data_IF_740414552815
#
_entry.id   IF_740414552815
#
_cell.length_a   1.000
_cell.length_b   1.000
_cell.length_c   1.000
_cell.angle_alpha   90.00
_cell.angle_beta   90.00
_cell.angle_gamma   90.00
#
_symmetry.space_group_name_H-M   'P 1'
#
loop_
_entity.id
_entity.type
_entity.pdbx_description
1 polymer ?
#
# COMPACT_ATOMS: atom_id res chain seq x y z
N UNK A 1 -13.32 -18.78 -17.57
CA UNK A 1 -12.73 -17.54 -17.79
C UNK A 1 -13.51 -16.40 -18.88
N UNK A 2 -14.52 -16.83 -19.36
CA UNK A 2 -15.23 -15.73 -19.41
C UNK A 2 -15.88 -14.47 -18.66
N UNK A 3 -16.51 -14.68 -17.90
CA UNK A 3 -16.77 -13.66 -17.00
C UNK A 3 -15.72 -13.00 -16.34
N UNK A 4 -14.46 -13.47 -15.75
CA UNK A 4 -13.52 -12.93 -15.39
C UNK A 4 -12.61 -12.09 -16.40
N UNK A 5 -12.98 -12.58 -17.49
CA UNK A 5 -12.05 -11.69 -18.43
C UNK A 5 -13.18 -10.19 -19.27
N UNK A 6 -14.33 -10.33 -18.84
CA UNK A 6 -15.55 -9.51 -18.73
C UNK A 6 -14.86 -8.46 -17.77
N UNK A 7 -14.72 -8.64 -16.17
CA UNK A 7 -14.72 -8.26 -14.64
C UNK A 7 -13.26 -7.42 -15.27
N UNK A 8 -12.10 -8.50 -15.74
CA UNK A 8 -10.82 -7.52 -15.74
C UNK A 8 -11.05 -6.86 -16.31
N UNK A 9 -11.44 -6.75 -17.86
CA UNK A 9 -11.81 -5.28 -19.05
C UNK A 9 -12.40 -4.25 -18.68
N UNK A 10 -13.14 -4.50 -17.75
CA UNK A 10 -14.31 -3.02 -17.40
C UNK A 10 -13.12 -2.90 -16.16
N UNK A 11 -12.46 -3.44 -15.14
CA UNK A 11 -11.13 -2.96 -13.92
C UNK A 11 -10.11 -1.99 -14.77
N UNK A 12 -9.40 -2.73 -15.89
CA UNK A 12 -8.42 -2.12 -17.12
C UNK A 12 -9.10 -0.90 -17.72
N UNK A 13 -10.21 -0.69 -17.98
CA UNK A 13 -10.64 0.39 -18.64
C UNK A 13 -10.76 1.49 -17.26
N UNK A 14 -11.34 1.12 -16.73
CA UNK A 14 -11.96 2.13 -15.34
C UNK A 14 -10.14 2.50 -14.55
N UNK A 15 -8.97 1.79 -14.78
CA UNK A 15 -8.05 1.97 -14.63
C UNK A 15 -7.35 3.29 -15.35
N UNK A 16 -7.16 2.69 -16.61
CA UNK A 16 -6.91 3.94 -17.58
C UNK A 16 -7.70 5.48 -17.64
N UNK A 17 -8.89 4.95 -16.92
CA UNK A 17 -10.07 6.17 -17.03
C UNK A 17 -9.37 7.20 -15.68
N UNK A 18 -8.88 6.15 -14.93
CA UNK A 18 -8.43 7.05 -13.89
C UNK A 18 -7.10 7.87 -13.85
N UNK A 19 -6.05 6.80 -13.97
CA UNK A 19 -4.42 7.26 -13.80
C UNK A 19 -4.28 8.60 -15.10
N UNK A 20 -5.12 8.69 -15.87
CA UNK A 20 -4.80 9.29 -17.43
C UNK A 20 -6.12 10.24 -17.94
N UNK A 21 -6.64 11.07 -16.57
CA UNK A 21 -7.41 11.99 -16.96
C UNK A 21 -7.44 13.36 -18.60
N UNK A 22 -6.62 13.93 -18.70
CA UNK A 22 -6.05 13.91 -19.82
C UNK A 22 -6.19 13.32 -21.16
N UNK A 23 -6.51 11.57 -20.83
CA UNK A 23 -6.68 10.55 -21.56
C UNK A 23 -8.27 10.67 -22.64
N UNK A 24 -9.14 11.04 -21.27
CA UNK A 24 -10.27 11.73 -21.63
C UNK A 24 -10.54 12.02 -22.94
N UNK A 25 -10.20 13.05 -23.56
CA UNK A 25 -10.79 13.92 -24.53
C UNK A 25 -9.89 13.07 -25.99
N UNK A 26 -9.58 12.05 -25.87
CA UNK A 26 -9.14 10.94 -27.14
C UNK A 26 -9.55 10.00 -27.53
N UNK A 27 -10.30 10.49 -28.91
CA UNK A 27 -11.28 9.89 -29.31
C UNK A 27 -10.43 8.40 -30.00
N UNK A 28 -9.62 8.61 -30.29
CA UNK A 28 -8.54 7.02 -30.35
C UNK A 28 -8.97 5.77 -29.70
N UNK A 29 -8.47 6.45 -28.04
CA UNK A 29 -8.42 5.50 -26.95
C UNK A 29 -9.98 4.78 -26.68
N UNK A 30 -10.94 6.32 -26.87
CA UNK A 30 -12.22 5.07 -26.87
C UNK A 30 -12.55 4.03 -27.68
N UNK A 31 -12.36 4.32 -28.80
CA UNK A 31 -12.26 3.12 -29.76
C UNK A 31 -11.71 1.84 -29.24
N UNK A 32 -10.19 2.00 -28.88
CA UNK A 32 -9.52 0.95 -28.72
C UNK A 32 -10.21 -0.09 -27.18
N UNK A 33 -10.37 0.89 -26.57
CA UNK A 33 -11.19 0.44 -25.09
C UNK A 33 -12.86 -0.12 -25.53
N UNK A 34 -13.48 0.56 -26.24
CA UNK A 34 -14.71 -0.49 -26.79
C UNK A 34 -14.37 -1.58 -27.85
N UNK A 35 -13.47 -2.13 -28.20
CA UNK A 35 -12.73 -2.99 -29.20
C UNK A 35 -12.20 -3.68 -27.91
N UNK A 36 -11.69 -3.89 -26.89
CA UNK A 36 -11.50 -4.55 -25.51
C UNK A 36 -12.79 -4.96 -24.96
N UNK A 37 -13.66 -4.02 -24.71
CA UNK A 37 -14.87 -4.68 -24.28
C UNK A 37 -15.74 -5.83 -24.74
N UNK A 38 -16.13 -5.26 -26.46
CA UNK A 38 -16.07 -5.95 -27.13
C UNK A 38 -15.80 -7.26 -27.36
N UNK A 39 -14.26 -7.42 -27.47
CA UNK A 39 -13.87 -8.57 -27.35
C UNK A 39 -13.72 -9.31 -26.28
N UNK A 40 -14.08 -8.74 -25.20
CA UNK A 40 -14.33 -9.34 -23.92
C UNK A 40 -15.87 -10.35 -23.93
N UNK A 41 -16.79 -9.47 -24.34
CA UNK A 41 -18.37 -9.97 -24.72
C UNK A 41 -18.17 -11.18 -25.23
N UNK A 42 -17.07 -11.31 -26.34
CA UNK A 42 -16.87 -12.24 -27.55
C UNK A 42 -16.42 -13.26 -27.13
N UNK A 43 -15.79 -13.00 -25.83
CA UNK A 43 -14.80 -14.28 -25.18
C UNK A 43 -15.99 -14.79 -23.90
N UNK A 44 -16.96 -14.23 -23.36
CA UNK A 44 -18.15 -15.07 -22.45
C UNK A 44 -19.09 -15.50 -23.49
N UNK A 45 -19.50 -15.34 -24.66
CA UNK A 45 -20.20 -15.55 -25.26
C UNK A 45 -19.81 -16.78 -26.12
N UNK A 46 -18.64 -16.95 -27.20
CA UNK A 46 -17.95 -18.02 -28.30
C UNK A 46 -17.36 -18.80 -27.62
N UNK A 47 -16.69 -18.43 -26.15
CA UNK A 47 -15.34 -19.57 -25.63
C UNK A 47 -14.74 -19.58 -25.99
N UNK A 48 -14.30 -19.35 -27.87
CA UNK A 48 -13.35 -20.03 -28.70
C UNK A 48 -12.30 -19.75 -28.30
N UNK A 49 -11.00 -20.13 -28.96
CA UNK A 49 -9.65 -19.88 -28.69
C UNK A 49 -9.35 -18.42 -29.66
N UNK A 50 -10.19 -18.17 -30.54
CA UNK A 50 -9.75 -17.48 -31.75
C UNK A 50 -10.45 -15.85 -30.53
N UNK A 51 -11.09 -16.18 -30.30
CA UNK A 51 -11.77 -14.68 -29.56
C UNK A 51 -11.23 -14.63 -27.99
N UNK A 52 -10.02 -15.29 -27.47
CA UNK A 52 -9.42 -15.50 -26.61
C UNK A 52 -8.06 -14.55 -26.77
N UNK A 53 -8.01 -14.60 -28.43
CA UNK A 53 -6.29 -14.41 -28.82
C UNK A 53 -6.81 -12.61 -28.98
N UNK A 54 -7.97 -12.97 -29.89
CA UNK A 54 -8.57 -11.14 -30.07
C UNK A 54 -8.60 -10.41 -29.23
N UNK A 55 -9.00 -10.98 -28.02
CA UNK A 55 -9.35 -10.35 -26.92
C UNK A 55 -7.88 -9.38 -26.17
N UNK A 56 -6.44 -10.86 -25.78
CA UNK A 56 -5.65 -10.33 -26.24
C UNK A 56 -4.85 -9.05 -26.63
N UNK A 57 -4.85 -9.38 -27.88
CA UNK A 57 -4.43 -8.69 -28.84
C UNK A 57 -5.27 -6.85 -28.35
N UNK A 58 -6.35 -7.00 -28.21
CA UNK A 58 -7.09 -5.77 -28.57
C UNK A 58 -6.46 -5.04 -26.85
N UNK A 59 -6.54 -5.67 -25.71
CA UNK A 59 -5.55 -5.42 -24.33
C UNK A 59 -4.33 -5.22 -24.32
N UNK A 60 -3.23 -5.35 -25.35
CA UNK A 60 -2.15 -4.67 -26.14
C UNK A 60 -2.33 -3.60 -26.49
N UNK A 61 -3.10 -3.32 -27.32
CA UNK A 61 -3.51 -2.36 -28.38
C UNK A 61 -3.89 -1.10 -27.20
N UNK A 62 -4.73 -1.41 -26.23
CA UNK A 62 -5.27 -0.49 -25.54
C UNK A 62 -3.38 -0.33 -24.45
N UNK A 63 -3.32 -0.96 -24.12
CA UNK A 63 -1.84 -0.70 -23.04
C UNK A 63 -0.86 -0.13 -24.16
N UNK A 64 -0.67 0.22 -25.51
CA UNK A 64 -0.07 0.47 -26.39
C UNK A 64 -0.17 2.25 -26.29
N UNK A 65 -1.38 2.57 -26.66
CA UNK A 65 -1.75 3.66 -26.94
C UNK A 65 -2.18 4.50 -25.46
N UNK A 66 -2.26 3.74 -24.40
CA UNK A 66 -2.44 4.92 -23.22
C UNK A 66 -0.90 4.99 -22.96
N UNK A 67 -0.28 3.76 -23.24
CA UNK A 67 1.40 4.59 -23.33
C UNK A 67 2.19 5.75 -23.88
N UNK A 68 1.22 5.51 -25.46
CA UNK A 68 1.89 7.04 -26.53
C UNK A 68 0.84 6.99 -27.24
N UNK A 69 0.10 8.26 -26.84
CA UNK A 69 -1.18 8.60 -27.84
C UNK A 69 -0.95 9.23 -28.91
N UNK A 70 0.66 10.00 -29.01
CA UNK A 70 0.87 10.01 -30.55
C UNK A 70 1.35 9.19 -31.35
N UNK A 71 0.79 8.03 -30.96
CA UNK A 71 1.10 6.98 -32.10
C UNK A 71 -0.19 7.27 -33.03
N UNK A 72 -0.08 7.15 -34.31
CA UNK A 72 -1.22 6.90 -35.37
C UNK A 72 -1.27 5.57 -36.05
N UNK A 73 0.06 4.58 -36.03
CA UNK A 73 -0.30 3.34 -36.29
C UNK A 73 -0.47 2.10 -35.28
N UNK A 74 -1.66 1.23 -35.56
CA UNK A 74 -1.82 -0.11 -34.52
C UNK A 74 -0.62 -1.17 -34.65
N UNK A 75 0.19 -0.89 -35.06
CA UNK A 75 1.11 -1.72 -35.56
C UNK A 75 2.39 -1.10 -34.26
N UNK A 76 2.59 -0.27 -34.47
CA UNK A 76 3.37 0.68 -33.47
C UNK A 76 2.94 0.63 -32.22
N UNK A 77 1.44 0.50 -31.55
CA UNK A 77 1.25 0.35 -30.41
C UNK A 77 1.06 -0.69 -29.65
N UNK A 78 0.97 -1.99 -30.44
CA UNK A 78 1.23 -2.79 -30.12
C UNK A 78 3.14 -3.44 -29.86
N UNK A 79 3.60 -3.24 -31.12
CA UNK A 79 5.15 -3.30 -30.44
C UNK A 79 5.35 -2.66 -29.39
N UNK A 80 4.96 -1.49 -28.93
CA UNK A 80 5.33 -0.73 -27.73
C UNK A 80 4.76 -1.51 -26.42
N UNK A 81 3.47 -1.82 -26.65
CA UNK A 81 3.43 -2.67 -25.55
C UNK A 81 3.70 -4.00 -25.30
N UNK A 82 4.09 -5.08 -26.56
CA UNK A 82 5.11 -5.90 -26.04
C UNK A 82 5.95 -5.38 -25.39
N UNK A 83 7.02 -4.71 -25.99
CA UNK A 83 8.44 -3.88 -25.90
C UNK A 83 8.62 -4.05 -24.57
N UNK A 84 7.54 -3.09 -23.82
CA UNK A 84 7.26 -2.77 -22.49
C UNK A 84 6.77 -3.73 -21.87
N UNK A 85 6.48 -5.20 -21.88
CA UNK A 85 6.40 -6.18 -20.97
C UNK A 85 7.98 -6.27 -20.21
N UNK A 86 8.95 -6.52 -21.38
CA UNK A 86 10.36 -7.18 -21.13
C UNK A 86 10.78 -5.72 -20.77
N UNK A 87 10.67 -4.32 -20.91
CA UNK A 87 11.23 -3.49 -20.41
C UNK A 87 11.31 -2.93 -19.17
N UNK A 88 9.89 -2.89 -18.55
CA UNK A 88 9.64 -2.65 -17.35
C UNK A 88 10.57 -2.92 -16.38
N UNK A 89 10.72 -4.21 -15.89
CA UNK A 89 12.13 -4.27 -15.23
C UNK A 89 13.22 -3.04 -15.32
N UNK A 90 13.40 -2.90 -16.58
CA UNK A 90 14.94 -1.94 -16.75
C UNK A 90 14.31 -0.50 -16.86
N UNK A 91 13.24 -0.25 -16.87
CA UNK A 91 12.39 1.36 -16.67
C UNK A 91 12.27 1.28 -15.22
N UNK A 92 11.98 0.76 -14.60
CA UNK A 92 12.14 0.55 -13.08
C UNK A 92 13.61 0.54 -12.44
N UNK A 93 14.60 -0.28 -12.43
CA UNK A 93 15.81 -0.18 -12.71
C UNK A 93 16.45 1.28 -12.69
N UNK A 94 16.34 2.12 -14.45
CA UNK A 94 16.72 3.17 -14.45
C UNK A 94 16.18 3.86 -13.82
N UNK A 95 14.76 3.83 -13.63
CA UNK A 95 14.46 5.16 -13.16
C UNK A 95 14.52 5.09 -11.10
N UNK A 96 15.14 3.81 -10.77
CA UNK A 96 15.31 3.46 -9.14
C UNK A 96 16.26 4.42 -9.26
N UNK A 97 17.60 4.38 -10.00
CA UNK A 97 19.36 5.24 -9.61
C UNK A 97 18.66 6.89 -9.62
N UNK A 98 17.79 7.12 -10.70
CA UNK A 98 17.18 8.73 -10.08
C UNK A 98 16.24 9.13 -9.36
N UNK A 99 15.87 8.27 -8.77
CA UNK A 99 14.58 8.24 -7.57
C UNK A 99 15.08 7.89 -6.18
N UNK A 100 16.62 7.22 -6.13
CA UNK A 100 16.52 6.85 -4.71
C UNK A 100 17.58 7.49 -4.11
N UNK A 101 17.94 8.80 -3.99
CA UNK A 101 18.34 10.16 -3.43
C UNK A 101 16.60 10.46 -2.64
N UNK A 102 15.93 10.91 -3.42
CA UNK A 102 14.47 11.59 -2.73
C UNK A 102 13.66 10.45 -2.48
N UNK A 103 13.88 8.85 -2.80
CA UNK A 103 13.47 7.94 -2.10
C UNK A 103 13.66 7.58 -1.01
N UNK A 104 14.76 7.10 -0.64
CA UNK A 104 15.78 6.67 0.56
C UNK A 104 15.47 7.67 1.46
N UNK A 105 15.27 9.24 1.06
CA UNK A 105 15.05 9.90 2.46
C UNK A 105 13.34 9.59 2.80
N UNK A 106 12.71 9.60 2.16
CA UNK A 106 10.86 8.95 2.35
C UNK A 106 11.06 8.25 2.74
N UNK A 107 11.72 7.14 2.39
CA UNK A 107 11.84 5.67 2.97
C UNK A 107 12.44 5.49 4.12
N UNK A 108 13.36 6.17 4.67
CA UNK A 108 13.61 6.74 6.26
C UNK A 108 12.78 7.02 7.44
N UNK A 109 11.70 8.38 6.45
CA UNK A 109 11.18 9.19 7.03
C UNK A 109 9.79 8.10 7.31
N UNK A 110 9.13 7.04 6.53
CA UNK A 110 8.32 6.09 6.43
C UNK A 110 8.62 5.30 7.72
N UNK A 111 9.88 4.89 7.77
CA UNK A 111 10.61 3.48 8.60
C UNK A 111 10.27 4.57 9.67
N UNK A 112 10.35 5.80 10.55
CA UNK A 112 10.64 6.35 11.30
C UNK A 112 8.96 6.25 11.84
N UNK A 113 8.23 6.75 10.37
CA UNK A 113 6.39 7.06 11.19
C UNK A 113 5.84 5.93 11.31
N UNK A 114 6.64 4.31 11.39
CA UNK A 114 5.48 3.47 11.05
C UNK A 114 6.72 2.33 11.52
N UNK A 115 7.44 2.18 11.20
CA UNK A 115 8.34 0.68 12.51
C UNK A 115 8.25 1.17 13.72
N UNK A 116 8.85 2.25 14.06
CA UNK A 116 8.72 2.50 15.52
C UNK A 116 7.44 2.80 16.07
N UNK A 117 6.34 3.19 15.78
CA UNK A 117 5.18 2.76 16.50
C UNK A 117 4.61 1.34 16.24
N UNK A 118 4.91 0.47 14.78
CA UNK A 118 4.61 -0.87 15.12
C UNK A 118 5.76 -1.16 15.79
N UNK A 119 6.66 -1.18 16.13
CA UNK A 119 7.65 -1.92 17.13
C UNK A 119 7.71 -1.92 18.55
N UNK A 120 7.02 -0.97 18.86
CA UNK A 120 6.74 -0.44 20.13
C UNK A 120 5.12 -1.11 20.48
N UNK A 121 4.11 -1.04 19.92
CA UNK A 121 3.23 -1.69 19.34
C UNK A 121 3.12 -3.41 19.72
N UNK A 122 3.84 -4.17 18.62
CA UNK A 122 4.51 -5.21 18.64
C UNK A 122 4.91 -6.19 20.12
N UNK A 123 6.53 -4.82 20.70
CA UNK A 123 7.02 -5.32 22.14
C UNK A 123 5.84 -5.34 23.01
N UNK A 124 4.88 -4.16 22.98
CA UNK A 124 3.60 -4.71 24.20
C UNK A 124 3.01 -5.08 24.04
N UNK A 125 2.36 -5.23 22.59
CA UNK A 125 1.26 -6.59 22.49
C UNK A 125 1.83 -8.03 22.71
N UNK A 126 3.23 -8.38 22.29
CA UNK A 126 3.62 -9.82 22.96
C UNK A 126 3.47 -9.45 24.52
N UNK A 127 4.16 -8.49 24.89
CA UNK A 127 4.39 -8.80 26.58
C UNK A 127 3.20 -8.56 27.19
N UNK A 128 1.68 -8.01 26.92
CA UNK A 128 0.66 -8.96 27.07
C UNK A 128 0.05 -9.68 26.75
N UNK A 129 0.36 -10.01 25.83
CA UNK A 129 0.12 -11.95 24.97
C UNK A 129 0.06 -12.93 25.97
N UNK A 130 1.55 -12.77 26.49
CA UNK A 130 2.76 -13.84 27.35
C UNK A 130 2.15 -13.17 29.12
N UNK A 131 1.76 -12.15 29.28
CA UNK A 131 1.30 -12.10 30.94
C UNK A 131 0.10 -12.03 31.07
N UNK A 132 -1.11 -11.82 30.36
CA UNK A 132 -2.45 -12.23 30.03
C UNK A 132 -3.47 -12.87 29.33
N UNK A 133 -3.88 -14.05 30.89
CA UNK A 133 -4.26 -15.21 29.56
C UNK A 133 -5.79 -14.88 29.16
N UNK A 134 -6.61 -13.92 29.90
CA UNK A 134 -7.57 -13.69 28.96
C UNK A 134 -7.23 -12.57 27.92
N UNK A 135 -6.42 -11.58 27.38
CA UNK A 135 -5.94 -10.99 26.34
C UNK A 135 -5.62 -12.05 25.39
N UNK A 136 -4.50 -13.30 25.65
CA UNK A 136 -4.56 -14.35 24.12
C UNK A 136 -5.46 -15.25 24.08
N UNK A 137 -6.80 -15.44 24.74
CA UNK A 137 -7.85 -16.07 24.65
C UNK A 137 -8.60 -15.31 23.39
N UNK A 138 -8.49 -14.06 24.06
CA UNK A 138 -9.10 -12.92 23.16
C UNK A 138 -8.97 -12.39 21.49
N UNK A 139 -7.18 -12.80 21.64
CA UNK A 139 -6.21 -12.41 20.57
C UNK A 139 -6.20 -13.77 19.67
N UNK A 140 -6.46 -15.25 20.47
CA UNK A 140 -6.36 -16.55 19.78
C UNK A 140 -7.85 -16.33 18.74
N UNK A 141 -9.01 -16.04 19.86
CA UNK A 141 -10.10 -16.20 18.73
C UNK A 141 -10.53 -15.44 17.98
N UNK A 142 -9.64 -13.92 17.82
CA UNK A 142 -9.73 -13.26 16.49
C UNK A 142 -8.66 -13.42 15.37
N UNK A 143 -7.72 -14.56 15.73
CA UNK A 143 -6.61 -15.14 14.84
C UNK A 143 -7.37 -16.07 14.34
N UNK A 144 -8.68 -17.24 14.80
CA UNK A 144 -8.98 -18.62 14.37
C UNK A 144 -10.10 -17.96 13.21
N UNK A 145 -10.53 -16.54 13.25
CA UNK A 145 -11.24 -16.04 12.06
C UNK A 145 -10.83 -15.59 10.81
N UNK A 146 -8.91 -15.29 10.85
CA UNK A 146 -7.98 -14.98 9.82
C UNK A 146 -7.94 -15.98 8.62
N UNK A 147 -8.52 -16.19 7.44
CA UNK A 147 -8.55 -17.38 6.62
C UNK A 147 -6.72 -17.56 6.15
N UNK A 148 -6.49 -19.36 6.63
CA UNK A 148 -5.10 -19.33 6.35
C UNK A 148 -4.47 -19.25 4.80
N UNK A 149 -3.93 -18.02 4.90
CA UNK A 149 -3.51 -16.72 3.71
C UNK A 149 -2.64 -17.90 3.00
N UNK A 150 -2.78 -18.77 2.04
CA UNK A 150 -1.46 -19.00 1.38
C UNK A 150 -0.46 -18.22 0.78
N UNK A 151 0.22 -17.75 0.79
CA UNK A 151 1.29 -16.61 0.68
C UNK A 151 1.74 -16.43 -0.73
N UNK A 152 2.20 -17.82 -1.38
CA UNK A 152 2.66 -18.36 -2.60
C UNK A 152 1.19 -18.21 -3.47
N UNK A 153 0.27 -18.65 -3.86
CA UNK A 153 -0.76 -18.19 -4.42
C UNK A 153 -0.94 -16.59 -4.70
N UNK A 154 -1.43 -16.26 -3.91
CA UNK A 154 -1.21 -14.60 -3.37
C UNK A 154 -0.14 -13.47 -4.10
N UNK A 155 1.25 -14.22 -3.71
CA UNK A 155 2.34 -13.75 -4.48
C UNK A 155 2.10 -13.90 -5.65
N UNK A 156 1.55 -15.11 -6.67
CA UNK A 156 1.87 -15.03 -7.71
C UNK A 156 1.16 -14.25 -8.72
N UNK A 157 -0.51 -13.88 -8.25
CA UNK A 157 -1.43 -13.03 -8.25
C UNK A 157 -1.54 -11.71 -8.37
N UNK A 158 -0.38 -11.38 -7.47
CA UNK A 158 0.56 -10.16 -7.06
C UNK A 158 1.42 -9.54 -8.05
N UNK A 159 2.24 -10.43 -8.07
CA UNK A 159 3.20 -10.52 -9.48
C UNK A 159 2.58 -10.12 -11.06
N UNK A 160 1.44 -10.94 -10.93
CA UNK A 160 1.06 -10.57 -12.29
C UNK A 160 0.22 -9.59 -12.44
N UNK A 161 -0.57 -9.32 -11.31
CA UNK A 161 -1.23 -7.51 -11.40
C UNK A 161 0.24 -6.63 -10.99
N UNK A 162 0.89 -6.81 -10.74
CA UNK A 162 1.94 -5.87 -10.68
C UNK A 162 2.39 -5.59 -12.27
N UNK A 163 2.91 -6.92 -12.58
CA UNK A 163 3.70 -6.99 -14.27
C UNK A 163 2.55 -5.88 -15.23
N UNK A 164 1.48 -6.34 -15.15
CA UNK A 164 0.13 -5.47 -15.75
C UNK A 164 -0.54 -3.89 -15.28
N UNK A 165 0.31 -3.68 -14.05
CA UNK A 165 -0.02 -2.18 -13.30
C UNK A 165 1.27 -1.62 -14.09
N UNK A 166 2.51 -2.12 -14.31
CA UNK A 166 3.34 -1.43 -14.44
C UNK A 166 3.76 -1.29 -15.86
N UNK A 167 3.18 -1.57 -16.15
CA UNK A 167 3.04 -1.26 -18.25
C UNK A 167 2.26 -0.07 -18.01
N UNK A 168 0.95 0.36 -17.42
CA UNK A 168 0.35 1.76 -17.46
C UNK A 168 0.89 2.37 -16.43
N UNK A 169 1.54 2.33 -15.16
CA UNK A 169 2.22 3.09 -14.76
C UNK A 169 3.68 3.88 -15.32
N UNK A 170 4.45 2.90 -15.78
CA UNK A 170 5.72 3.47 -16.52
C UNK A 170 5.75 3.59 -17.80
N UNK A 171 6.01 4.52 -18.19
CA UNK A 171 6.16 4.46 -19.76
C UNK A 171 7.40 3.87 -19.76
N UNK A 172 7.10 2.47 -21.15
CA UNK A 172 8.80 2.88 -21.47
C UNK A 172 9.86 3.08 -21.92
N UNK A 173 10.79 2.38 -21.99
CA UNK A 173 12.11 3.16 -22.01
C UNK A 173 11.87 3.15 -23.68
N UNK A 174 11.38 3.06 -24.28
CA UNK A 174 11.60 3.17 -25.70
C UNK A 174 10.58 3.56 -26.28
N UNK A 175 9.68 4.05 -25.48
CA UNK A 175 8.51 5.66 -26.08
C UNK A 175 8.95 6.40 -26.62
N UNK A 176 10.29 6.78 -26.50
CA UNK A 176 10.64 7.95 -27.59
C UNK A 176 11.54 7.45 -28.30
N UNK A 177 12.04 6.28 -28.58
CA UNK A 177 12.62 6.03 -29.79
C UNK A 177 11.81 5.87 -30.45
N UNK A 178 10.40 4.64 -30.68
CA UNK A 178 9.19 4.39 -31.27
C UNK A 178 8.47 5.72 -32.03
N UNK A 179 8.23 6.69 -30.97
CA UNK A 179 7.69 8.03 -31.14
C UNK A 179 8.51 9.03 -32.25
N UNK A 180 9.67 9.11 -31.97
CA UNK A 180 10.81 9.61 -32.61
C UNK A 180 10.76 8.57 -34.12
N UNK A 181 10.88 7.44 -34.18
CA UNK A 181 10.71 6.64 -35.66
C UNK A 181 9.25 6.90 -36.32
N UNK A 182 8.35 6.78 -35.80
CA UNK A 182 6.82 7.19 -36.08
C UNK A 182 6.70 8.60 -36.65
N UNK A 183 7.13 9.49 -35.70
CA UNK A 183 7.15 10.78 -35.83
C UNK A 183 7.68 11.16 -37.38
N UNK A 184 9.01 10.36 -37.40
CA UNK A 184 9.82 10.30 -38.63
C UNK A 184 9.02 10.70 -39.81
N UNK A 185 7.92 10.05 -39.64
CA UNK A 185 6.94 9.64 -40.68
C UNK A 185 5.92 10.87 -41.07
N UNK A 186 6.27 11.98 -39.99
CA UNK A 186 5.37 12.97 -40.24
C UNK A 186 5.34 14.47 -39.82
N UNK A 187 5.19 15.17 -40.55
CA UNK A 187 5.80 16.88 -40.68
C UNK A 187 5.69 17.75 -39.29
N UNK A 188 5.36 17.49 -38.11
CA UNK A 188 5.04 18.37 -37.36
C UNK A 188 5.91 18.17 -35.60
N UNK A 189 6.78 18.86 -35.25
CA UNK A 189 7.07 18.58 -33.72
C UNK A 189 6.01 19.36 -33.15
N UNK A 190 6.28 18.78 -31.72
CA UNK A 190 5.54 19.03 -30.67
C UNK A 190 6.66 19.66 -29.47
N UNK A 191 6.56 20.93 -29.10
CA UNK A 191 7.47 21.24 -28.18
C UNK A 191 7.26 21.04 -26.77
N UNK A 192 7.84 20.62 -26.12
CA UNK A 192 8.07 20.27 -24.65
C UNK A 192 8.69 21.16 -23.58
N UNK A 193 7.42 21.62 -22.38
CA UNK A 193 7.79 22.40 -21.40
C UNK A 193 8.10 21.56 -20.29
N UNK A 194 9.36 21.16 -19.79
CA UNK A 194 9.88 20.99 -18.51
C UNK A 194 9.15 21.44 -17.48
N UNK A 195 7.90 20.82 -16.18
CA UNK A 195 7.80 21.83 -15.35
C UNK A 195 9.00 21.48 -14.28
N UNK A 196 8.92 22.69 -13.56
CA UNK A 196 10.61 22.86 -12.71
C UNK A 196 9.67 22.35 -11.09
N UNK A 197 9.48 21.29 -10.45
CA UNK A 197 9.28 21.23 -8.77
C UNK A 197 10.06 22.05 -8.05
N UNK A 198 9.39 23.31 -7.33
CA UNK A 198 9.58 23.75 -6.45
C UNK A 198 9.05 23.50 -5.00
N UNK A 199 9.36 22.47 -4.39
CA UNK A 199 9.28 23.20 -2.57
C UNK A 199 10.06 22.73 -1.46
N UNK A 200 10.69 22.86 -1.04
CA UNK A 200 11.86 22.80 0.06
C UNK A 200 10.98 22.64 1.94
N UNK A 201 10.96 21.56 1.93
CA UNK A 201 9.70 21.25 3.37
C UNK A 201 10.07 21.61 4.66
N UNK A 202 9.26 22.56 5.53
CA UNK A 202 9.11 22.60 7.01
C UNK A 202 8.70 20.77 7.43
N UNK A 203 8.41 19.83 6.54
CA UNK A 203 7.61 18.46 6.48
C UNK A 203 8.09 17.55 7.63
N UNK A 204 9.55 17.94 8.14
CA UNK A 204 10.10 16.61 9.13
C UNK A 204 9.47 16.78 10.41
N UNK A 205 9.05 17.64 10.84
CA UNK A 205 9.07 18.03 12.02
C UNK A 205 7.25 17.57 12.51
N UNK A 206 6.63 18.08 11.32
CA UNK A 206 5.30 17.64 11.49
C UNK A 206 5.07 16.07 11.10
N UNK A 207 6.07 15.47 10.76
CA UNK A 207 6.10 14.02 10.71
C UNK A 207 6.36 13.17 12.05
N UNK A 208 7.32 13.97 12.64
CA UNK A 208 7.37 13.52 14.48
C UNK A 208 6.75 13.48 14.87
N UNK A 209 5.49 14.99 14.99
CA UNK A 209 4.18 14.58 16.03
C UNK A 209 3.45 13.81 15.54
N UNK A 210 3.05 13.06 14.17
CA UNK A 210 1.85 12.28 13.98
C UNK A 210 2.82 11.03 14.11
N UNK A 211 3.80 10.30 13.97
CA UNK A 211 4.89 9.13 14.61
C UNK A 211 4.40 9.27 16.09
N UNK A 212 4.77 10.17 16.87
CA UNK A 212 3.86 9.94 18.36
C UNK A 212 2.99 10.00 19.14
N UNK A 213 1.99 10.98 17.98
CA UNK A 213 0.66 10.46 18.33
C UNK A 213 -0.08 9.27 18.25
N UNK A 214 0.34 8.71 16.81
CA UNK A 214 0.38 7.20 16.22
C UNK A 214 0.65 6.28 17.47
N UNK A 215 2.17 6.53 18.29
CA UNK A 215 2.74 5.43 19.49
C UNK A 215 1.42 5.51 20.23
N UNK A 216 1.49 7.06 21.03
CA UNK A 216 0.67 6.81 22.48
C UNK A 216 -0.94 6.56 22.43
N UNK A 217 -1.34 6.51 20.72
CA UNK A 217 -2.79 5.91 20.56
C UNK A 217 -2.78 4.26 20.88
N UNK A 218 -2.10 4.07 19.50
CA UNK A 218 -2.02 2.56 19.88
C UNK A 218 -1.62 2.16 20.82
N UNK A 219 -0.57 2.49 21.66
CA UNK A 219 -0.50 1.90 23.34
C UNK A 219 -1.30 2.14 23.90
N UNK A 220 -2.12 3.32 24.58
CA UNK A 220 -3.53 3.63 25.28
C UNK A 220 -5.09 2.53 24.71
N UNK A 221 -4.94 2.57 23.25
CA UNK A 221 -5.90 1.78 23.25
C UNK A 221 -5.40 0.03 23.27
N UNK A 222 -4.20 -0.39 23.17
CA UNK A 222 -3.73 -1.69 23.47
C UNK A 222 -4.21 -1.65 25.91
N UNK A 223 -3.40 -0.77 25.84
CA UNK A 223 -3.72 -0.52 27.47
C UNK A 223 -5.35 -0.66 27.86
N UNK A 224 -6.10 -0.02 27.32
CA UNK A 224 -7.47 -0.06 27.53
C UNK A 224 -7.79 -1.95 27.18
N UNK A 225 -7.97 -2.02 26.08
CA UNK A 225 -8.12 -3.46 25.60
C UNK A 225 -7.41 -4.77 26.95
N UNK A 226 -6.80 -4.89 27.14
CA UNK A 226 -5.77 -5.21 28.49
C UNK A 226 -6.75 -4.54 29.65
N UNK A 227 -7.21 -3.77 29.87
CA UNK A 227 -7.99 -3.52 31.36
C UNK A 227 -8.95 -3.88 30.30
N UNK A 228 -9.87 -3.42 29.78
CA UNK A 228 -11.01 -4.12 29.77
C UNK A 228 -11.16 -5.87 29.48
N UNK A 229 -10.11 -6.22 29.50
CA UNK A 229 -9.93 -7.72 29.26
C UNK A 229 -9.43 -8.32 31.30
N UNK A 230 -9.08 -7.24 31.68
CA UNK A 230 -8.67 -7.60 33.23
C UNK A 230 -10.31 -7.74 34.06
N UNK A 231 -11.10 -6.01 33.82
CA UNK A 231 -12.44 -6.11 34.48
C UNK A 231 -13.21 -7.32 34.00
N UNK A 232 -13.01 -8.17 33.00
CA UNK A 232 -14.30 -8.80 32.50
C UNK A 232 -13.51 -10.20 33.26
N UNK A 233 -12.42 -10.41 33.27
CA UNK A 233 -12.24 -11.55 33.74
C UNK A 233 -11.85 -11.79 35.10
N UNK A 234 -11.02 -11.09 35.40
CA UNK A 234 -10.85 -11.09 37.38
C UNK A 234 -11.97 -10.33 38.16
N UNK A 235 -12.47 -9.24 37.78
CA UNK A 235 -13.45 -8.46 38.70
C UNK A 235 -14.80 -8.99 38.42
N UNK A 236 -14.81 -9.52 37.13
CA UNK A 236 -16.44 -9.57 36.72
C UNK A 236 -16.59 -11.61 36.75
N UNK A 237 -16.12 -12.25 36.44
CA UNK A 237 -15.85 -13.77 36.16
C UNK A 237 -14.99 -14.56 37.54
N UNK A 238 -16.08 -14.53 38.82
CA UNK A 238 -15.59 -15.06 39.51
C UNK A 238 -15.35 -16.78 39.83
N UNK A 239 -14.63 -16.98 38.91
CA UNK A 239 -14.69 -18.22 38.84
C UNK A 239 -13.67 -19.06 40.50
N UNK A 240 -13.81 -20.13 40.94
CA UNK A 240 -13.39 -20.42 42.23
C UNK A 240 -11.84 -20.61 41.76
N UNK A 241 -11.16 -19.66 41.96
CA UNK A 241 -9.15 -19.83 42.04
C UNK A 241 -8.92 -20.54 43.47
N UNK A 242 -7.61 -21.33 43.97
CA UNK A 242 -7.48 -21.34 44.78
C UNK A 242 -6.35 -20.17 45.39
N UNK A 243 -6.48 -20.28 46.43
CA UNK A 243 -5.55 -18.75 47.27
C UNK A 243 -4.30 -18.54 46.66
N UNK A 244 -3.43 -20.19 46.43
CA UNK A 244 -2.03 -20.05 45.81
C UNK A 244 -1.98 -19.45 44.40
N UNK A 245 -3.51 -20.22 43.46
CA UNK A 245 -3.49 -19.23 42.06
C UNK A 245 -3.37 -18.13 42.09
N UNK A 246 -4.22 -17.83 43.07
CA UNK A 246 -4.62 -16.22 42.85
C UNK A 246 -3.44 -15.07 43.18
N UNK A 247 -2.66 -15.26 44.12
CA UNK A 247 -1.41 -15.02 44.58
C UNK A 247 -0.71 -15.19 43.91
N UNK A 248 -0.05 -16.23 42.80
CA UNK A 248 0.60 -16.47 41.58
C UNK A 248 0.12 -15.39 40.75
N UNK A 249 -1.10 -15.41 39.88
CA UNK A 249 -1.87 -14.41 39.09
C UNK A 249 -1.68 -13.14 39.59
N UNK A 250 -2.04 -12.42 40.61
CA UNK A 250 -1.40 -11.49 40.94
C UNK A 250 -0.02 -10.63 41.17
N UNK A 251 0.71 -11.70 41.32
CA UNK A 251 2.32 -11.00 41.37
C UNK A 251 2.82 -11.07 39.97
N UNK A 252 2.20 -11.88 39.25
CA UNK A 252 2.80 -12.31 38.12
C UNK A 252 2.23 -10.69 36.76
N UNK A 253 1.20 -10.55 37.06
CA UNK A 253 -0.15 -9.43 36.75
C UNK A 253 0.78 -7.98 37.68
N UNK A 254 1.27 -8.19 38.38
CA UNK A 254 1.73 -6.47 39.16
C UNK A 254 3.23 -6.50 38.18
N UNK A 255 3.91 -7.54 38.19
CA UNK A 255 5.66 -7.52 37.99
C UNK A 255 5.41 -6.76 36.40
N UNK A 256 4.13 -7.65 35.78
CA UNK A 256 4.37 -6.89 34.41
C UNK A 256 3.45 -5.58 34.30
N UNK A 257 3.10 -5.17 34.90
CA UNK A 257 2.04 -4.03 34.90
C UNK A 257 3.39 -2.91 35.47
N UNK A 258 4.24 -3.09 36.61
CA UNK A 258 5.52 -1.96 37.31
C UNK A 258 6.27 -2.17 35.72
N UNK A 259 6.45 -2.65 34.94
CA UNK A 259 7.47 -3.14 33.88
C UNK A 259 6.98 -2.31 33.20
N UNK A 260 5.64 -2.68 32.41
CA UNK A 260 5.19 -2.23 31.66
C UNK A 260 5.41 -0.17 31.76
N UNK A 261 4.90 0.02 32.89
CA UNK A 261 4.62 1.11 33.48
C UNK A 261 6.49 1.99 33.17
N UNK A 262 7.59 1.46 33.61
CA UNK A 262 8.60 1.70 33.06
C UNK A 262 9.36 2.10 32.39
N UNK A 263 8.63 1.31 30.92
CA UNK A 263 8.84 1.34 29.77
C UNK A 263 7.79 2.18 29.06
N UNK A 264 7.07 2.43 29.05
CA UNK A 264 5.96 3.49 28.89
C UNK A 264 6.58 5.04 29.80
N UNK A 265 7.04 4.94 30.93
CA UNK A 265 7.61 6.42 31.38
C UNK A 265 9.10 6.70 30.30
N UNK A 266 9.87 5.46 29.92
CA UNK A 266 10.95 5.36 28.65
C UNK A 266 10.43 5.89 27.58
N UNK A 267 9.31 5.64 26.73
CA UNK A 267 8.89 5.78 25.88
C UNK A 267 7.96 7.05 25.56
N UNK A 268 7.33 7.70 26.41
CA UNK A 268 7.01 9.33 26.76
C UNK A 268 8.48 9.92 26.90
N UNK A 269 9.27 10.02 27.64
CA UNK A 269 10.36 10.88 28.02
C UNK A 269 11.31 10.94 26.77
N UNK A 270 11.50 9.74 25.73
CA UNK A 270 12.06 9.28 24.59
C UNK A 270 11.49 10.14 23.25
N UNK A 271 10.03 10.43 23.47
CA UNK A 271 9.40 11.21 22.20
C UNK A 271 9.32 12.32 22.31
N UNK A 272 9.38 13.28 24.01
CA UNK A 272 9.13 14.36 24.85
C UNK A 272 10.81 14.94 24.87
N UNK A 273 11.73 14.23 24.06
CA UNK A 273 13.08 14.38 23.84
C UNK A 273 13.22 15.49 22.86
N UNK A 274 13.32 16.83 22.85
CA UNK A 274 13.67 17.64 21.41
C UNK A 274 12.66 18.36 21.29
N UNK A 275 12.70 18.79 19.66
CA UNK A 275 11.74 19.82 18.97
C UNK A 275 9.94 19.50 19.60
N UNK A 276 9.95 18.44 19.74
CA UNK A 276 8.08 18.17 19.68
C UNK A 276 7.69 19.11 21.10
N UNK A 277 8.81 19.23 21.87
CA UNK A 277 8.63 20.26 23.38
C UNK A 277 7.91 21.92 23.08
N UNK A 278 8.31 22.12 21.98
CA UNK A 278 8.03 23.56 21.49
C UNK A 278 7.52 23.51 20.75
N UNK A 279 6.65 22.76 19.93
CA UNK A 279 5.48 22.59 19.12
C UNK A 279 4.29 23.71 19.77
N UNK A 280 3.95 24.44 18.73
CA UNK A 280 3.09 25.55 19.17
C UNK A 280 1.57 24.82 19.50
N UNK A 281 1.28 23.37 18.73
CA UNK A 281 -0.18 22.35 18.98
C UNK A 281 0.06 21.26 19.25
N UNK A 282 0.90 21.10 20.17
CA UNK A 282 0.56 19.97 20.60
C UNK A 282 -0.06 19.47 22.21
N UNK A 283 -1.28 20.20 22.15
CA UNK A 283 -1.65 19.94 23.17
C UNK A 283 -2.51 17.93 22.99
N UNK A 284 -3.18 17.66 22.04
CA UNK A 284 -3.52 16.30 21.81
C UNK A 284 -2.51 15.03 22.10
N UNK A 285 -1.25 15.34 21.76
CA UNK A 285 0.19 14.76 21.94
C UNK A 285 0.24 14.68 23.32
N UNK A 286 -0.14 15.50 24.53
CA UNK A 286 0.24 15.91 25.68
C UNK A 286 -0.78 14.76 25.82
N UNK A 287 -2.10 14.86 25.87
CA UNK A 287 -3.51 14.35 26.01
C UNK A 287 -2.87 13.17 25.71
N UNK A 288 -2.56 12.52 25.39
CA UNK A 288 -1.81 11.00 24.54
C UNK A 288 -1.44 10.27 25.53
N UNK A 289 -0.23 11.31 25.86
CA UNK A 289 1.13 10.78 27.14
C UNK A 289 0.62 11.29 28.35
N UNK A 290 -0.75 11.71 28.58
CA UNK A 290 -1.05 11.35 30.39
C UNK A 290 -2.57 11.36 30.45
N UNK A 291 -3.05 10.22 29.15
CA UNK A 291 -4.07 9.20 29.15
C UNK A 291 -3.52 7.98 29.60
#
# INVERSE_FOLDING_TARGET
MGLNALLFSGVLALVVWLMHPEFRAAPRLWWVTLGVLLSAVAVVWQHSLLAQITHVVSIFLLLGYAQARELRFLGFALLLALSSLFSAPLAWWKRWEYTYEASFRWFRTWIYLTFLPLGLLILFFNMYYFANSQFAQLVDQLLAWVPQFSPWKSAALMLQGALLMSVLIWTSVWTPELQQVEQSFGLWKKRRRKRVKTFISTLALKRHYYSALLSFGLLNGLLLLVNLTDIQGVWLNQQARSAAELSDYVHQGTYLLIYALGLAMAVTTYFFRGNLHFLQDNQKLKLLAYA
#
